data_IF_901635482954
#
_entry.id   IF_901635482954
#
_cell.length_a   1.000
_cell.length_b   1.000
_cell.length_c   1.000
_cell.angle_alpha   90.00
_cell.angle_beta   90.00
_cell.angle_gamma   90.00
#
_symmetry.space_group_name_H-M   'P 1'
#
loop_
_entity.id
_entity.type
_entity.pdbx_description
1 polymer ?
#
# COMPACT_ATOMS: atom_id res chain seq x y z
N UNK A 1 -27.28 -15.97 -18.15
CA UNK A 1 -27.96 -15.39 -16.42
C UNK A 1 -26.49 -15.49 -15.14
N UNK A 2 -25.61 -16.13 -16.00
CA UNK A 2 -23.97 -16.47 -15.48
C UNK A 2 -23.37 -15.16 -14.61
N UNK A 3 -23.65 -13.83 -15.47
CA UNK A 3 -22.87 -12.64 -15.39
C UNK A 3 -22.98 -12.05 -14.46
N UNK A 4 -24.05 -12.17 -13.21
CA UNK A 4 -24.71 -11.28 -12.39
C UNK A 4 -24.06 -11.90 -10.71
N UNK A 5 -23.56 -13.58 -11.01
CA UNK A 5 -22.66 -13.81 -9.72
C UNK A 5 -21.45 -14.10 -9.71
N UNK A 6 -20.66 -13.64 -10.37
CA UNK A 6 -19.09 -12.85 -10.14
C UNK A 6 -18.93 -11.19 -10.67
N UNK A 7 -19.83 -10.13 -10.10
CA UNK A 7 -19.85 -9.36 -10.35
C UNK A 7 -18.88 -9.22 -8.65
N UNK A 8 -17.78 -8.82 -9.17
CA UNK A 8 -16.74 -7.69 -8.47
C UNK A 8 -16.91 -7.05 -7.83
N UNK A 9 -17.97 -7.00 -6.45
CA UNK A 9 -18.20 -5.73 -5.82
C UNK A 9 -16.68 -5.00 -5.90
N UNK A 10 -16.44 -3.36 -7.05
CA UNK A 10 -15.10 -2.73 -6.15
C UNK A 10 -15.56 -2.49 -5.00
N UNK A 11 -14.55 -2.63 -3.86
CA UNK A 11 -14.81 -2.41 -2.74
C UNK A 11 -13.42 -1.22 -2.97
N UNK A 12 -13.98 0.02 -3.13
CA UNK A 12 -13.31 1.29 -2.83
C UNK A 12 -12.61 1.13 -1.77
N UNK A 13 -10.80 0.73 -1.69
CA UNK A 13 -10.32 0.87 -0.54
C UNK A 13 -9.38 1.62 -0.71
N UNK A 14 -10.02 3.14 -0.39
CA UNK A 14 -9.04 4.43 -0.77
C UNK A 14 -8.00 4.23 0.64
N UNK A 15 -6.53 4.56 0.58
CA UNK A 15 -6.13 4.92 2.02
C UNK A 15 -5.17 5.88 1.86
N UNK A 16 -5.36 6.27 3.18
CA UNK A 16 -4.49 8.17 2.98
C UNK A 16 -2.81 7.53 3.32
N UNK A 17 -2.35 8.55 2.82
CA UNK A 17 -1.33 8.49 3.41
C UNK A 17 -0.70 8.55 4.75
N UNK A 18 0.11 8.04 5.50
CA UNK A 18 0.26 8.07 6.93
C UNK A 18 1.37 8.60 7.22
N UNK A 19 2.25 9.32 6.33
CA UNK A 19 3.25 9.60 6.10
C UNK A 19 3.41 10.84 5.38
N UNK A 20 4.15 12.08 5.65
CA UNK A 20 4.53 12.72 4.19
C UNK A 20 5.39 12.57 3.88
N UNK A 21 5.69 12.39 2.56
CA UNK A 21 7.37 11.90 2.12
C UNK A 21 6.88 11.46 0.60
N UNK A 22 8.17 10.67 -0.07
CA UNK A 22 8.30 10.37 -1.52
C UNK A 22 8.05 9.09 -1.59
N UNK A 23 7.08 9.05 -2.02
CA UNK A 23 6.94 7.09 -3.09
C UNK A 23 7.76 6.47 -3.42
N UNK A 24 8.74 5.33 -3.17
CA UNK A 24 9.56 4.55 -4.20
C UNK A 24 8.53 3.22 -3.81
N UNK A 25 8.74 2.18 -4.97
CA UNK A 25 8.76 0.56 -5.00
C UNK A 25 9.18 -0.25 -3.86
N UNK A 26 8.48 -1.22 -3.28
CA UNK A 26 8.77 -1.83 -2.21
C UNK A 26 9.85 -2.19 -2.42
N UNK A 27 10.72 -2.41 -3.14
CA UNK A 27 11.76 -3.61 -3.77
C UNK A 27 12.57 -2.43 -3.74
N UNK A 28 12.64 -1.44 -3.35
CA UNK A 28 13.68 -0.57 -3.16
C UNK A 28 14.35 -0.25 -2.08
N UNK A 29 13.38 -0.47 -0.72
CA UNK A 29 14.01 -1.02 0.46
C UNK A 29 15.09 -1.87 0.52
N UNK A 30 15.72 -1.45 1.44
CA UNK A 30 17.36 -2.18 1.45
C UNK A 30 16.77 -3.32 2.72
N UNK A 31 15.78 -4.06 3.15
CA UNK A 31 15.92 -5.29 4.01
C UNK A 31 14.57 -6.34 2.98
N UNK A 32 15.21 -7.26 2.77
CA UNK A 32 14.24 -8.43 1.88
C UNK A 32 13.29 -9.06 2.41
N UNK A 33 12.70 -8.39 3.47
CA UNK A 33 11.34 -9.02 4.24
C UNK A 33 10.45 -8.02 3.39
N UNK A 34 10.70 -6.72 3.22
CA UNK A 34 9.78 -5.14 2.67
C UNK A 34 10.20 -6.05 1.03
N UNK A 35 11.52 -5.74 0.55
CA UNK A 35 11.90 -6.13 -1.05
C UNK A 35 11.16 -7.26 -1.94
N UNK A 36 10.79 -7.60 -0.81
CA UNK A 36 10.73 -9.42 -1.82
C UNK A 36 9.07 -9.62 -1.53
N UNK A 37 8.41 -8.43 -0.82
CA UNK A 37 7.35 -8.41 -0.55
C UNK A 37 6.40 -9.98 0.71
N UNK A 38 7.46 -10.21 0.99
CA UNK A 38 7.21 -11.30 2.18
C UNK A 38 6.18 -11.61 3.17
N UNK A 39 5.46 -10.09 3.77
CA UNK A 39 4.36 -9.86 4.30
C UNK A 39 3.28 -9.13 3.39
N UNK A 40 3.24 -9.00 2.27
CA UNK A 40 2.53 -8.95 1.60
C UNK A 40 2.68 -7.75 0.51
N UNK A 41 1.56 -7.24 -0.34
CA UNK A 41 2.47 -5.89 -1.44
C UNK A 41 2.34 -4.55 -0.87
N UNK A 42 2.68 -3.59 -1.22
CA UNK A 42 2.18 -2.40 -1.14
C UNK A 42 3.50 -1.00 -1.71
N UNK A 43 3.76 -0.59 -0.44
CA UNK A 43 4.53 0.67 -1.36
C UNK A 43 5.61 1.35 0.45
N UNK A 44 6.59 1.95 -0.20
CA UNK A 44 7.31 2.41 0.83
C UNK A 44 7.37 4.15 0.48
N UNK A 45 7.13 4.95 2.05
CA UNK A 45 7.68 6.34 1.69
C UNK A 45 8.77 6.57 2.48
N UNK A 46 9.47 7.11 1.51
CA UNK A 46 10.98 8.12 2.37
C UNK A 46 10.49 9.43 2.68
N UNK A 47 10.07 9.35 4.38
CA UNK A 47 9.55 10.59 5.05
C UNK A 47 10.43 11.77 5.29
N UNK A 48 9.93 12.79 4.58
CA UNK A 48 10.46 14.26 4.62
C UNK A 48 9.97 14.63 6.30
N UNK A 49 9.03 14.27 7.17
CA UNK A 49 8.54 14.64 8.19
C UNK A 49 8.49 13.75 9.22
N UNK A 50 8.57 13.55 10.67
CA UNK A 50 8.48 12.73 11.82
C UNK A 50 7.38 12.38 12.43
N UNK A 51 6.09 13.13 11.68
CA UNK A 51 4.84 12.52 11.99
C UNK A 51 4.30 11.50 11.23
N UNK A 52 3.50 10.55 12.32
CA UNK A 52 2.73 9.54 11.66
C UNK A 52 1.47 9.76 12.03
N UNK A 53 0.45 9.40 11.22
CA UNK A 53 -0.92 9.45 11.19
C UNK A 53 -1.70 7.91 10.97
N UNK A 54 -2.93 7.75 11.18
CA UNK A 54 -3.55 6.75 10.71
C UNK A 54 -4.24 6.54 9.20
N UNK A 55 -3.70 5.79 8.06
CA UNK A 55 -4.17 5.19 6.97
C UNK A 55 -5.37 5.04 7.03
N UNK A 56 -6.45 4.79 7.97
CA UNK A 56 -7.73 4.67 7.73
C UNK A 56 -8.52 5.20 8.98
#
# INVERSE_FOLDING_TARGET
>A
MLKNLFSKKEVNTDVVAPLTGKIIPLEQVPDQVFSQKMMGDGLAIEPTDKQVVSPN
#
